data_IF_996490496691
#
_entry.id   IF_996490496691
#
_cell.length_a   1.000
_cell.length_b   1.000
_cell.length_c   1.000
_cell.angle_alpha   90.00
_cell.angle_beta   90.00
_cell.angle_gamma   90.00
#
_symmetry.space_group_name_H-M   'P 1'
#
loop_
_entity.id
_entity.type
_entity.pdbx_description
1 polymer ?
#
# COMPACT_ATOMS: atom_id res chain seq x y z
N UNK A 1 -7.87 21.11 -10.27
CA UNK A 1 -7.12 20.05 -9.27
C UNK A 1 -7.49 18.88 -8.49
N UNK A 2 -6.58 18.31 -8.06
CA UNK A 2 -6.84 16.79 -7.55
C UNK A 2 -6.62 16.54 -6.29
N UNK A 3 -7.02 16.41 -5.21
CA UNK A 3 -6.25 15.90 -4.12
C UNK A 3 -6.28 14.58 -3.91
N UNK A 4 -5.03 13.80 -3.29
CA UNK A 4 -5.10 12.20 -3.23
C UNK A 4 -5.19 11.75 -1.94
N UNK A 5 -5.95 10.95 -1.30
CA UNK A 5 -5.21 10.27 0.26
C UNK A 5 -5.19 8.79 -0.34
N UNK A 6 -4.07 8.55 0.37
CA UNK A 6 -3.48 7.42 0.00
C UNK A 6 -3.01 6.49 1.19
N UNK A 7 -2.54 5.28 1.60
CA UNK A 7 -1.79 4.60 2.75
C UNK A 7 -1.73 3.16 2.08
N UNK A 8 -0.43 2.97 2.95
CA UNK A 8 0.41 3.57 3.93
C UNK A 8 1.42 4.97 3.34
N UNK A 9 2.31 5.19 4.32
CA UNK A 9 3.30 6.08 3.72
C UNK A 9 4.94 5.30 3.75
N UNK A 10 6.00 5.58 2.87
CA UNK A 10 7.22 5.10 3.24
C UNK A 10 7.95 6.06 4.69
N UNK A 11 7.74 6.85 4.03
CA UNK A 11 9.19 7.69 4.89
C UNK A 11 8.36 9.33 5.57
N UNK A 12 7.53 10.03 5.64
CA UNK A 12 6.49 11.01 5.72
C UNK A 12 4.73 10.24 6.01
N UNK A 13 4.55 10.66 6.86
CA UNK A 13 3.13 10.63 7.00
C UNK A 13 2.32 11.78 5.90
N UNK A 14 3.15 12.80 5.71
CA UNK A 14 2.55 13.62 4.74
C UNK A 14 2.22 13.35 3.45
N UNK A 15 3.25 11.82 3.36
CA UNK A 15 2.80 11.51 1.45
C UNK A 15 1.77 11.00 1.38
N UNK A 16 0.42 10.71 2.64
CA UNK A 16 -0.64 10.55 2.66
C UNK A 16 -1.37 11.25 1.84
N UNK A 17 -1.22 12.45 2.12
CA UNK A 17 -2.17 13.49 1.73
C UNK A 17 -1.86 14.58 0.95
N UNK A 18 -2.03 14.31 -0.44
CA UNK A 18 -1.07 15.38 -1.45
C UNK A 18 -2.64 16.18 -2.63
N UNK A 19 -1.97 17.19 -3.11
CA UNK A 19 -2.56 18.09 -4.29
C UNK A 19 -2.24 17.85 -5.12
N UNK A 20 -2.25 17.44 -6.67
CA UNK A 20 -1.11 16.98 -7.52
C UNK A 20 -0.17 16.40 -6.80
N UNK A 21 1.03 15.96 -7.65
CA UNK A 21 2.50 16.01 -6.99
C UNK A 21 2.63 16.47 -5.45
N UNK A 22 2.07 17.37 -4.96
CA UNK A 22 2.86 18.36 -3.87
C UNK A 22 2.07 17.52 -2.50
N UNK A 23 2.88 17.09 -1.41
CA UNK A 23 2.36 16.69 -0.37
C UNK A 23 1.69 17.62 0.67
N UNK A 24 0.89 17.50 1.47
CA UNK A 24 0.66 18.65 2.57
C UNK A 24 1.70 19.25 3.03
N UNK A 25 1.39 21.08 3.02
CA UNK A 25 2.73 21.11 4.13
C UNK A 25 2.76 21.13 5.50
N UNK A 26 3.59 20.74 6.11
CA UNK A 26 3.87 20.78 7.75
C UNK A 26 2.83 21.83 8.17
N UNK A 27 2.89 23.04 7.66
CA UNK A 27 1.97 24.03 8.57
C UNK A 27 0.61 23.70 8.26
N UNK A 28 -0.18 23.51 7.07
CA UNK A 28 -1.38 23.21 6.89
C UNK A 28 -1.66 21.92 8.00
N UNK A 29 -0.81 20.90 7.31
CA UNK A 29 -0.82 19.38 8.31
C UNK A 29 -0.89 19.61 9.99
N UNK A 30 -0.19 20.27 10.31
CA UNK A 30 -0.18 21.23 11.94
C UNK A 30 -1.15 21.91 12.27
N UNK A 31 -1.66 23.04 11.65
CA UNK A 31 -3.06 23.28 11.90
C UNK A 31 -4.21 22.66 11.57
N UNK A 32 -4.37 21.62 10.77
CA UNK A 32 -5.60 21.29 10.42
C UNK A 32 -5.80 19.79 12.02
N UNK A 33 -4.36 19.44 12.13
CA UNK A 33 -4.29 18.85 12.98
C UNK A 33 -4.65 19.08 14.20
N UNK A 34 -4.33 20.45 15.26
CA UNK A 34 -4.72 21.12 16.21
C UNK A 34 -6.48 21.01 15.86
N UNK A 35 -7.07 21.59 15.02
CA UNK A 35 -8.26 21.53 15.24
C UNK A 35 -9.09 19.97 15.62
N UNK A 36 -8.72 19.18 14.98
CA UNK A 36 -8.97 18.02 14.86
C UNK A 36 -8.73 17.40 16.57
N UNK A 37 -7.39 17.93 17.12
CA UNK A 37 -6.83 17.49 18.04
C UNK A 37 -8.00 18.20 19.27
N UNK A 38 -8.19 19.13 19.00
CA UNK A 38 -9.12 20.36 20.35
C UNK A 38 -10.93 19.67 19.87
N UNK A 39 -11.08 19.16 18.85
CA UNK A 39 -12.51 18.63 18.93
C UNK A 39 -12.59 17.17 19.44
N UNK A 40 -11.56 16.27 19.45
CA UNK A 40 -11.74 15.15 20.33
C UNK A 40 -11.55 15.07 21.28
N UNK A 41 -10.69 16.06 21.88
CA UNK A 41 -10.54 16.53 23.72
C UNK A 41 -12.12 17.11 24.36
N UNK A 42 -12.31 18.09 23.46
CA UNK A 42 -13.35 18.72 24.00
C UNK A 42 -14.93 17.89 23.80
N UNK A 43 -14.73 16.64 23.42
CA UNK A 43 -15.97 15.93 22.79
C UNK A 43 -15.77 14.47 23.05
N UNK A 44 -14.09 14.26 24.34
CA UNK A 44 -13.98 12.89 24.62
C UNK A 44 -14.19 11.80 23.50
N UNK A 45 -13.94 12.27 22.42
CA UNK A 45 -13.88 11.13 21.28
C UNK A 45 -13.27 10.23 21.04
N UNK A 46 -13.12 8.73 21.32
CA UNK A 46 -11.74 8.13 20.90
C UNK A 46 -11.82 7.74 19.85
N UNK A 47 -10.48 8.23 19.14
CA UNK A 47 -10.38 7.74 17.22
C UNK A 47 -9.24 7.26 17.15
N UNK A 48 -9.11 6.46 16.21
CA UNK A 48 -7.93 5.81 16.03
C UNK A 48 -7.10 6.52 14.36
N UNK A 49 -5.82 5.88 14.79
CA UNK A 49 -4.70 6.94 14.39
C UNK A 49 -5.26 7.05 12.66
N UNK A 50 -5.80 5.87 11.99
CA UNK A 50 -6.40 5.98 10.40
C UNK A 50 -7.76 6.72 10.39
N UNK A 51 -8.51 7.03 11.23
CA UNK A 51 -9.33 7.81 11.06
C UNK A 51 -9.50 9.50 11.31
N UNK A 52 -8.34 9.56 12.60
CA UNK A 52 -8.02 10.81 12.90
C UNK A 52 -6.96 11.63 11.22
N UNK A 53 -6.25 10.38 10.32
CA UNK A 53 -5.97 10.79 9.03
C UNK A 53 -6.84 11.10 8.06
N UNK A 54 -8.04 10.34 7.96
CA UNK A 54 -9.16 10.26 7.36
C UNK A 54 -10.01 11.88 7.19
N UNK A 55 -9.64 12.16 8.03
CA UNK A 55 -10.85 13.09 8.93
C UNK A 55 -9.43 14.57 8.41
N UNK A 56 -8.47 14.61 8.91
CA UNK A 56 -7.55 15.37 8.23
C UNK A 56 -7.65 15.68 6.78
N UNK A 57 -7.60 14.36 6.15
CA UNK A 57 -7.78 14.51 4.33
C UNK A 57 -8.88 15.33 4.10
N UNK A 58 -10.11 15.17 4.65
CA UNK A 58 -11.24 15.58 4.30
C UNK A 58 -11.33 17.06 4.62
N UNK A 59 -10.67 17.46 5.91
CA UNK A 59 -10.79 18.77 6.00
C UNK A 59 -9.78 19.78 5.27
N UNK A 60 -8.73 19.10 5.16
CA UNK A 60 -7.77 19.82 4.06
C UNK A 60 -8.34 19.99 2.88
N UNK A 61 -8.75 18.95 1.83
CA UNK A 61 -9.34 19.16 0.63
C UNK A 61 -10.68 19.76 0.56
N UNK A 62 -11.83 19.82 1.69
CA UNK A 62 -12.76 21.00 1.80
C UNK A 62 -12.35 22.21 1.82
N UNK A 63 -10.91 22.91 2.67
CA UNK A 63 -10.69 24.02 2.08
C UNK A 63 -9.65 24.33 0.90
N UNK A 64 -10.00 23.77 -0.20
CA UNK A 64 -9.09 23.48 -1.23
C UNK A 64 -10.24 23.40 -2.51
N UNK A 65 -9.48 24.39 -3.61
CA UNK A 65 -10.57 24.40 -4.66
C UNK A 65 -10.21 23.21 -5.54
N UNK A 66 -10.66 21.86 -5.02
CA UNK A 66 -10.42 20.86 -5.85
C UNK A 66 -11.47 20.39 -7.25
N UNK A 67 -11.48 19.96 -7.78
CA UNK A 67 -12.25 19.33 -8.59
C UNK A 67 -12.57 17.91 -8.40
N UNK A 68 -11.69 17.21 -8.00
CA UNK A 68 -11.91 15.79 -7.46
C UNK A 68 -10.99 15.67 -6.00
N UNK A 69 -11.10 14.59 -5.07
CA UNK A 69 -10.89 13.95 -4.54
C UNK A 69 -10.48 12.40 -4.56
N UNK A 70 -9.49 11.90 -5.22
CA UNK A 70 -9.56 10.15 -4.52
C UNK A 70 -8.85 9.58 -3.66
N UNK A 71 -9.73 8.88 -2.91
CA UNK A 71 -9.58 8.70 -1.65
C UNK A 71 -9.21 6.68 -1.48
N UNK A 72 -8.21 6.53 -0.67
CA UNK A 72 -7.92 5.10 -1.09
C UNK A 72 -8.36 4.72 0.24
N UNK A 73 -9.56 3.17 0.06
CA UNK A 73 -9.92 2.65 1.13
C UNK A 73 -8.18 2.27 2.14
N UNK A 74 -8.70 2.22 3.74
CA UNK A 74 -7.65 1.59 4.00
C UNK A 74 -7.41 0.13 4.29
N UNK A 75 -9.15 -0.43 4.86
CA UNK A 75 -8.92 -1.35 4.80
C UNK A 75 -10.50 -2.20 4.77
N UNK A 76 -10.66 -2.73 3.80
CA UNK A 76 -12.42 -3.24 3.68
C UNK A 76 -12.92 -2.74 2.63
N UNK A 77 -13.61 -1.81 3.53
CA UNK A 77 -14.84 -0.86 2.71
C UNK A 77 -15.73 -0.55 4.00
N UNK A 78 -16.95 -1.25 4.46
CA UNK A 78 -18.02 -1.36 4.91
C UNK A 78 -17.66 -0.56 6.16
N UNK A 79 -16.63 -0.21 6.89
CA UNK A 79 -16.19 0.13 8.34
C UNK A 79 -15.20 1.11 8.69
N UNK A 80 -14.53 1.07 6.54
CA UNK A 80 -13.30 1.90 7.07
C UNK A 80 -14.18 3.76 6.82
N UNK A 81 -13.10 4.13 7.35
CA UNK A 81 -13.14 5.73 7.88
C UNK A 81 -13.33 7.01 6.55
N UNK A 82 -12.81 6.27 5.42
CA UNK A 82 -12.75 6.79 4.31
C UNK A 82 -14.14 6.65 3.70
N UNK A 83 -15.05 5.70 3.88
CA UNK A 83 -16.28 5.25 3.44
C UNK A 83 -17.59 6.52 3.87
N UNK A 84 -17.49 7.62 4.78
CA UNK A 84 -18.18 8.62 4.76
C UNK A 84 -18.88 9.44 3.79
N UNK A 85 -17.34 9.31 2.82
CA UNK A 85 -17.34 10.27 1.55
C UNK A 85 -18.35 9.99 -0.05
N UNK A 86 -19.59 9.07 0.31
CA UNK A 86 -20.24 8.78 -0.52
C UNK A 86 -20.19 8.51 -2.01
N UNK A 87 -18.59 8.22 -2.50
CA UNK A 87 -17.81 8.12 -3.56
C UNK A 87 -19.02 7.87 -5.16
N UNK A 88 -18.64 9.27 -5.93
CA UNK A 88 -19.28 9.16 -7.50
C UNK A 88 -18.90 8.06 -8.39
N UNK A 89 -17.46 8.02 -7.86
CA UNK A 89 -16.68 6.36 -8.53
C UNK A 89 -16.42 5.70 -8.13
N UNK A 90 -16.54 4.59 -7.58
CA UNK A 90 -16.20 3.62 -6.82
C UNK A 90 -15.27 2.56 -7.78
N UNK A 91 -14.10 2.28 -7.43
CA UNK A 91 -12.64 1.72 -8.23
C UNK A 91 -12.70 0.18 -7.07
N UNK A 92 -13.37 -0.83 -7.54
CA UNK A 92 -13.51 -2.84 -7.05
C UNK A 92 -12.03 -2.69 -7.87
N UNK A 93 -10.51 -3.01 -7.44
CA UNK A 93 -9.81 -3.51 -8.56
C UNK A 93 -9.70 -4.74 -8.67
N UNK A 94 -8.34 -5.22 -7.89
CA UNK A 94 -8.40 -6.93 -8.15
C UNK A 94 -9.12 -7.55 -6.79
N UNK A 95 -9.81 -8.71 -6.83
CA UNK A 95 -9.74 -9.65 -5.41
C UNK A 95 -9.17 -10.56 -4.78
N UNK A 96 -8.83 -10.50 -3.88
CA UNK A 96 -7.62 -11.54 -3.43
C UNK A 96 -7.84 -11.42 -1.61
N UNK A 97 -7.70 -13.17 -1.17
CA UNK A 97 -7.14 -13.31 0.33
C UNK A 97 -6.44 -12.35 0.30
N UNK A 98 -6.96 -11.36 1.66
CA UNK A 98 -6.29 -10.46 2.25
C UNK A 98 -6.58 -9.89 3.23
N UNK A 99 -6.10 -9.86 4.24
CA UNK A 99 -6.84 -9.30 5.66
C UNK A 99 -7.87 -10.30 6.15
N UNK A 100 -7.62 -11.31 5.60
CA UNK A 100 -8.64 -12.74 6.66
C UNK A 100 -9.31 -12.59 7.92
N UNK A 101 -8.63 -12.24 8.78
CA UNK A 101 -8.80 -11.68 10.37
C UNK A 101 -9.56 -10.43 10.57
N UNK A 102 -10.01 -9.97 9.77
CA UNK A 102 -10.67 -8.89 9.60
C UNK A 102 -11.98 -8.78 8.77
N UNK A 103 -11.76 -9.40 7.32
CA UNK A 103 -12.44 -9.61 6.26
C UNK A 103 -12.97 -11.01 5.97
N UNK A 104 -12.68 -11.97 6.98
CA UNK A 104 -13.52 -13.04 6.67
C UNK A 104 -12.35 -14.12 5.72
N UNK A 105 -12.53 -15.35 5.54
CA UNK A 105 -11.59 -16.58 5.06
C UNK A 105 -12.09 -16.74 3.46
N UNK A 106 -12.86 -15.78 2.77
CA UNK A 106 -13.58 -16.30 1.24
C UNK A 106 -13.75 -14.87 0.71
N UNK A 107 -13.20 -15.21 -0.13
CA UNK A 107 -13.78 -14.46 -1.53
C UNK A 107 -14.76 -13.61 -1.61
N UNK A 108 -15.91 -14.19 -1.06
CA UNK A 108 -17.56 -13.79 -1.50
C UNK A 108 -17.49 -13.15 0.06
N UNK A 109 -17.08 -13.21 1.26
CA UNK A 109 -17.06 -12.45 2.74
C UNK A 109 -16.18 -11.43 2.23
N UNK A 110 -14.99 -11.70 1.69
CA UNK A 110 -14.19 -10.08 1.16
C UNK A 110 -14.85 -8.91 0.43
N UNK A 111 -15.62 -9.74 -0.70
CA UNK A 111 -16.20 -9.23 -1.57
C UNK A 111 -17.50 -8.23 -0.97
N UNK A 112 -18.38 -9.47 -0.87
CA UNK A 112 -19.12 -8.40 0.45
C UNK A 112 -18.73 -7.13 1.33
N UNK A 113 -17.40 -7.02 1.60
CA UNK A 113 -17.68 -5.88 2.72
C UNK A 113 -16.81 -4.65 1.68
N UNK A 114 -16.02 -5.06 0.39
CA UNK A 114 -14.91 -4.35 -0.24
C UNK A 114 -16.68 -3.53 -1.03
N UNK A 115 -17.57 -4.07 -1.66
CA UNK A 115 -18.61 -3.46 -2.18
C UNK A 115 -19.73 -2.75 -1.41
N UNK A 116 -19.16 -2.65 0.14
CA UNK A 116 -20.18 -1.58 0.47
C UNK A 116 -19.69 -0.08 0.54
N UNK A 117 -18.79 -0.15 0.00
CA UNK A 117 -18.49 1.33 -0.58
C UNK A 117 -19.02 1.88 -1.62
N UNK A 118 -19.99 1.09 -1.92
CA UNK A 118 -20.72 1.71 -3.57
C UNK A 118 -22.28 1.92 -3.06
N UNK A 119 -22.65 2.94 -3.92
CA UNK A 119 -23.94 3.72 -3.68
C UNK A 119 -24.53 3.57 -4.55
N UNK A 120 -26.18 3.71 -4.31
CA UNK A 120 -27.37 3.94 -5.31
C UNK A 120 -26.94 4.53 -6.67
N UNK A 121 -25.93 5.80 -6.47
CA UNK A 121 -25.25 6.85 -7.10
C UNK A 121 -24.22 6.62 -7.83
N UNK A 122 -23.22 5.43 -7.44
CA UNK A 122 -21.85 5.40 -8.05
C UNK A 122 -21.93 4.71 -8.73
N UNK A 123 -21.20 5.27 -10.08
CA UNK A 123 -20.43 4.85 -11.27
C UNK A 123 -19.22 4.05 -10.22
N UNK A 124 -19.75 2.46 -10.62
CA UNK A 124 -18.78 1.44 -10.59
C UNK A 124 -17.61 0.73 -11.88
N UNK A 125 -16.23 1.48 -11.45
CA UNK A 125 -15.24 0.15 -12.43
C UNK A 125 -14.64 -0.64 -11.34
N UNK A 126 -14.75 -1.89 -11.71
CA UNK A 126 -14.25 -3.15 -11.62
C UNK A 126 -13.29 -4.24 -12.09
N UNK A 127 -12.42 -4.39 -11.60
CA UNK A 127 -11.81 -5.71 -11.98
C UNK A 127 -11.94 -6.94 -11.82
N UNK A 128 -12.95 -7.31 -10.79
CA UNK A 128 -13.80 -8.43 -10.34
C UNK A 128 -14.30 -9.42 -11.05
N UNK A 129 -13.68 -10.74 -11.03
CA UNK A 129 -14.56 -11.75 -11.98
C UNK A 129 -16.35 -11.77 -11.83
N UNK A 130 -16.98 -12.05 -12.62
CA UNK A 130 -17.78 -12.13 -12.84
C UNK A 130 -19.17 -12.75 -11.94
N UNK A 131 -18.63 -13.80 -11.14
CA UNK A 131 -19.35 -14.74 -9.70
C UNK A 131 -19.29 -13.23 -8.82
N UNK A 132 -18.23 -12.84 -8.90
CA UNK A 132 -17.96 -11.73 -7.44
C UNK A 132 -19.49 -10.66 -7.61
N UNK A 133 -19.40 -10.30 -9.01
CA UNK A 133 -19.85 -9.19 -9.32
C UNK A 133 -21.61 -9.18 -8.79
N UNK A 134 -21.96 -10.11 -8.13
CA UNK A 134 -23.09 -10.36 -7.38
C UNK A 134 -23.36 -9.86 -5.46
N UNK A 135 -22.11 -9.37 -5.13
CA UNK A 135 -22.11 -8.58 -4.31
C UNK A 135 -21.62 -6.95 -4.45
N UNK A 136 -21.88 -6.14 -5.52
CA UNK A 136 -21.73 -4.78 -5.71
C UNK A 136 -23.36 -4.78 -5.47
N UNK A 137 -23.58 -3.50 -4.77
CA UNK A 137 -25.30 -3.14 -4.37
C UNK A 137 -25.53 -2.58 -5.50
N UNK A 138 -26.82 -1.96 -5.89
CA UNK A 138 -27.60 -1.46 -6.47
C UNK A 138 -26.83 -0.03 -6.68
N UNK A 139 -26.41 0.20 -7.97
CA UNK A 139 -25.56 1.78 -8.25
C UNK A 139 -25.71 1.75 -10.34
N UNK A 140 -25.85 3.13 -10.44
CA UNK A 140 -26.01 3.74 -11.32
C UNK A 140 -25.79 2.94 -12.90
N UNK A 141 -24.13 2.54 -12.77
CA UNK A 141 -23.76 1.42 -13.71
C UNK A 141 -22.34 1.06 -13.68
N UNK A 142 -22.07 0.05 -13.78
CA UNK A 142 -20.47 -0.75 -13.96
C UNK A 142 -19.94 -1.10 -15.07
N UNK A 143 -18.64 -0.62 -14.86
CA UNK A 143 -17.65 -1.01 -15.70
C UNK A 143 -16.37 -1.99 -15.98
N UNK A 144 -16.08 -2.86 -16.18
CA UNK A 144 -15.69 -4.21 -16.28
C UNK A 144 -13.91 -3.79 -16.97
N UNK A 145 -12.89 -3.65 -16.36
CA UNK A 145 -11.69 -3.53 -16.62
C UNK A 145 -10.88 -4.74 -16.24
N UNK A 146 -9.50 -4.98 -17.33
CA UNK A 146 -8.64 -6.11 -16.77
C UNK A 146 -7.58 -5.33 -16.43
N UNK A 147 -7.11 -4.22 -16.37
CA UNK A 147 -5.41 -4.02 -15.95
C UNK A 147 -5.90 -2.50 -14.90
N UNK A 148 -5.21 -2.00 -14.25
CA UNK A 148 -4.89 -0.48 -14.09
C UNK A 148 -5.06 0.44 -15.31
N UNK A 149 -4.51 0.39 -16.53
CA UNK A 149 -4.27 1.25 -17.13
C UNK A 149 -6.07 1.19 -17.66
N UNK A 150 -6.76 0.18 -17.82
CA UNK A 150 -7.94 0.07 -18.60
C UNK A 150 -9.14 1.34 -17.23
N UNK A 151 -9.49 1.08 -16.51
CA UNK A 151 -10.01 1.53 -15.13
C UNK A 151 -9.44 2.63 -14.80
N UNK A 152 -7.97 3.17 -15.64
CA UNK A 152 -7.71 4.77 -15.37
C UNK A 152 -8.44 5.07 -16.68
N UNK A 153 -8.02 4.67 -17.66
CA UNK A 153 -9.06 5.51 -18.40
C UNK A 153 -10.54 5.66 -18.66
N UNK A 154 -11.02 4.39 -18.31
CA UNK A 154 -12.57 4.68 -17.64
C UNK A 154 -12.81 5.76 -16.95
N UNK A 155 -11.94 5.93 -15.69
CA UNK A 155 -12.06 7.05 -14.74
C UNK A 155 -12.03 8.48 -15.68
N UNK A 156 -10.88 8.81 -16.03
CA UNK A 156 -10.84 9.70 -16.92
C UNK A 156 -11.98 10.55 -17.99
N UNK A 157 -12.02 9.34 -18.67
CA UNK A 157 -12.98 9.43 -19.53
C UNK A 157 -14.22 10.19 -18.70
N UNK A 158 -14.78 9.39 -17.84
CA UNK A 158 -15.92 9.36 -16.73
C UNK A 158 -15.99 11.16 -16.28
N UNK A 159 -14.54 11.60 -16.41
CA UNK A 159 -14.30 13.06 -15.54
C UNK A 159 -14.18 13.82 -16.73
N UNK A 160 -14.44 13.28 -17.73
CA UNK A 160 -14.05 14.22 -19.06
C UNK A 160 -12.31 14.90 -18.66
N UNK A 161 -11.39 13.82 -18.68
CA UNK A 161 -10.00 14.39 -18.82
C UNK A 161 -9.34 13.72 -19.90
N UNK A 162 -8.36 14.51 -19.92
CA UNK A 162 -7.18 13.95 -21.26
C UNK A 162 -6.50 12.39 -20.48
N UNK A 163 -6.05 11.53 -20.81
CA UNK A 163 -6.00 10.67 -20.59
C UNK A 163 -4.41 10.61 -20.94
N UNK A 164 -3.29 10.54 -20.03
CA UNK A 164 -2.02 10.40 -20.27
C UNK A 164 -1.08 9.21 -20.06
N UNK A 165 -0.40 8.68 -21.11
CA UNK A 165 0.28 7.42 -20.83
C UNK A 165 1.22 7.86 -20.59
N UNK A 166 1.43 8.31 -19.26
CA UNK A 166 2.75 8.28 -17.82
C UNK A 166 2.82 7.28 -17.23
N UNK A 167 4.20 6.63 -17.33
CA UNK A 167 4.32 5.63 -16.64
C UNK A 167 4.56 6.00 -14.91
N UNK A 168 3.84 6.58 -14.08
CA UNK A 168 3.77 6.55 -13.01
C UNK A 168 4.81 6.18 -12.20
N UNK A 169 6.24 5.86 -11.63
CA UNK A 169 6.60 5.89 -10.61
C UNK A 169 6.47 5.84 -9.20
N UNK A 170 5.69 4.68 -8.70
CA UNK A 170 5.69 5.11 -6.98
C UNK A 170 6.47 4.52 -6.17
N UNK A 171 7.30 5.07 -5.32
CA UNK A 171 8.18 5.27 -4.45
C UNK A 171 7.68 3.63 -3.84
N UNK A 172 8.73 2.48 -3.70
CA UNK A 172 8.64 1.53 -3.53
C UNK A 172 7.55 0.31 -3.69
N UNK A 173 7.32 0.57 -4.80
CA UNK A 173 6.21 -0.10 -5.60
C UNK A 173 7.29 -0.50 -7.51
N UNK A 174 8.22 -1.33 -7.53
CA UNK A 174 8.79 -1.85 -8.15
C UNK A 174 9.64 -0.94 -8.92
N UNK A 175 10.26 -0.05 -8.21
CA UNK A 175 11.04 0.72 -7.83
C UNK A 175 12.70 0.08 -8.13
N UNK A 176 13.40 0.58 -9.17
CA UNK A 176 14.69 -0.03 -9.70
C UNK A 176 15.57 1.57 -9.69
N UNK A 177 16.40 1.18 -8.57
CA UNK A 177 17.39 1.98 -8.81
C UNK A 177 19.22 1.13 -8.67
N UNK A 178 19.56 1.35 -9.68
CA UNK A 178 21.11 1.12 -9.91
C UNK A 178 20.86 -0.57 -9.60
N UNK A 179 21.52 -1.66 -8.99
CA UNK A 179 21.33 -2.85 -9.13
C UNK A 179 20.37 -3.32 -8.27
N UNK A 180 19.39 -2.60 -7.47
CA UNK A 180 18.41 -3.09 -6.71
C UNK A 180 17.18 -2.44 -7.16
N UNK A 181 16.37 -3.30 -7.31
CA UNK A 181 14.72 -3.21 -7.21
C UNK A 181 14.04 -3.17 -5.83
N UNK A 182 13.54 -2.35 -5.44
CA UNK A 182 12.93 -2.19 -4.30
C UNK A 182 11.01 -2.12 -4.25
N UNK A 183 10.53 -3.16 -3.33
CA UNK A 183 8.90 -3.46 -3.82
C UNK A 183 8.79 -3.76 -2.66
N UNK A 184 7.22 -2.97 -1.96
CA UNK A 184 7.14 -3.05 -0.78
C UNK A 184 6.40 -4.42 -0.31
N UNK A 185 5.67 -5.14 -1.25
CA UNK A 185 5.35 -6.68 -1.27
C UNK A 185 5.60 -7.13 0.04
N UNK A 186 4.66 -8.06 0.92
CA UNK A 186 4.49 -8.23 2.21
C UNK A 186 3.73 -9.14 2.72
N UNK A 187 2.92 -9.86 1.87
CA UNK A 187 1.82 -11.14 1.93
C UNK A 187 2.36 -11.79 0.25
N UNK A 188 1.95 -13.17 0.60
CA UNK A 188 2.07 -13.95 -0.20
C UNK A 188 1.37 -13.91 -1.55
N UNK A 189 0.49 -13.20 -2.03
CA UNK A 189 -0.52 -12.56 -2.97
C UNK A 189 0.89 -11.47 -4.09
N UNK A 190 0.85 -11.04 -2.94
CA UNK A 190 2.07 -9.48 -3.17
C UNK A 190 2.98 -9.96 -4.00
N UNK A 191 3.65 -11.15 -3.30
CA UNK A 191 5.27 -11.75 -3.74
C UNK A 191 5.17 -12.75 -4.48
N UNK A 192 4.04 -13.06 -4.83
CA UNK A 192 4.01 -13.89 -6.01
C UNK A 192 3.95 -13.26 -7.17
N UNK A 193 2.78 -12.10 -6.69
CA UNK A 193 3.07 -11.35 -7.99
C UNK A 193 4.03 -10.35 -8.71
N UNK A 194 5.10 -10.01 -7.75
CA UNK A 194 6.19 -9.90 -8.02
C UNK A 194 7.22 -10.48 -8.19
N UNK A 195 7.48 -11.74 -8.06
CA UNK A 195 8.14 -12.77 -9.01
C UNK A 195 7.63 -13.15 -10.58
N UNK A 196 6.61 -12.79 -10.34
CA UNK A 196 5.77 -13.77 -11.62
C UNK A 196 6.35 -12.30 -13.01
N UNK A 197 6.98 -11.52 -12.73
CA UNK A 197 7.65 -10.57 -13.72
C UNK A 197 8.89 -10.98 -14.35
N UNK A 198 9.25 -12.33 -13.75
CA UNK A 198 10.57 -13.18 -14.57
C UNK A 198 11.69 -12.15 -14.29
N UNK A 199 12.36 -11.57 -13.19
CA UNK A 199 13.23 -11.18 -13.13
C UNK A 199 13.98 -12.63 -11.98
N UNK A 200 15.68 -12.08 -12.29
CA UNK A 200 16.07 -13.09 -11.50
C UNK A 200 17.03 -12.26 -10.27
N UNK A 201 17.03 -12.59 -9.13
CA UNK A 201 17.50 -12.07 -8.19
C UNK A 201 18.64 -12.73 -7.33
N UNK A 202 19.78 -12.15 -7.24
CA UNK A 202 21.30 -13.18 -7.04
C UNK A 202 20.91 -13.28 -5.54
N UNK A 203 20.34 -12.80 -4.94
CA UNK A 203 19.89 -11.94 -3.50
C UNK A 203 18.49 -11.30 -3.49
N UNK A 204 18.39 -10.88 -2.35
CA UNK A 204 16.84 -11.25 -1.94
C UNK A 204 17.27 -10.77 0.12
N UNK A 205 16.85 -9.16 -0.18
CA UNK A 205 16.89 -8.43 1.14
C UNK A 205 15.73 -8.35 1.74
N UNK A 206 15.52 -9.03 2.90
CA UNK A 206 14.04 -9.45 3.37
C UNK A 206 13.63 -8.67 4.64
N UNK A 207 12.93 -8.22 5.04
CA UNK A 207 12.50 -7.88 6.63
C UNK A 207 11.36 -7.74 6.91
N UNK A 208 10.09 -8.50 7.40
CA UNK A 208 9.00 -8.56 7.78
C UNK A 208 8.54 -7.95 9.30
N UNK A 209 6.87 -7.90 9.16
CA UNK A 209 6.27 -7.74 10.07
C UNK A 209 6.11 -8.99 10.92
N UNK A 210 6.09 -9.06 12.50
CA UNK A 210 5.90 -10.34 12.85
C UNK A 210 3.87 -10.98 12.52
N UNK A 211 3.44 -10.29 12.54
CA UNK A 211 1.80 -10.78 11.99
C UNK A 211 1.33 -10.78 10.34
N UNK A 212 2.59 -11.24 10.06
CA UNK A 212 2.75 -11.82 8.30
C UNK A 212 3.00 -13.44 8.70
N UNK A 213 2.37 -14.29 7.74
CA UNK A 213 2.30 -15.60 7.09
C UNK A 213 3.86 -15.21 6.67
N UNK A 214 4.78 -15.34 7.60
CA UNK A 214 6.52 -15.45 7.03
C UNK A 214 7.05 -16.44 6.51
N UNK A 215 6.21 -17.58 6.79
CA UNK A 215 6.62 -18.91 5.99
C UNK A 215 6.08 -19.21 4.77
N UNK A 216 5.11 -18.57 4.37
CA UNK A 216 4.86 -19.02 2.99
C UNK A 216 5.34 -17.73 2.21
N UNK A 217 5.76 -16.83 2.87
CA UNK A 217 6.45 -15.77 1.97
C UNK A 217 7.79 -16.19 1.89
N UNK A 218 8.74 -16.53 3.06
CA UNK A 218 9.79 -17.55 2.42
C UNK A 218 9.63 -19.06 1.40
N UNK A 219 9.03 -19.84 1.56
CA UNK A 219 8.71 -20.59 0.33
C UNK A 219 8.86 -20.06 -0.99
N UNK A 220 7.65 -19.03 -1.37
CA UNK A 220 7.59 -18.45 -2.47
C UNK A 220 9.17 -17.74 -3.34
N UNK A 221 10.17 -17.06 -2.49
CA UNK A 221 11.30 -16.80 -2.94
C UNK A 221 12.20 -17.61 -3.75
N UNK A 222 12.96 -17.47 -4.53
CA UNK A 222 13.38 -18.18 -5.50
C UNK A 222 14.94 -19.34 -4.54
N UNK A 223 14.75 -20.33 -4.80
CA UNK A 223 15.71 -21.33 -4.28
C UNK A 223 17.43 -20.89 -4.58
N UNK A 224 17.63 -20.40 -5.74
CA UNK A 224 18.86 -20.08 -6.00
C UNK A 224 19.28 -18.79 -5.11
N UNK A 225 18.37 -17.92 -4.71
CA UNK A 225 19.12 -16.65 -4.40
C UNK A 225 19.39 -16.69 -2.63
N UNK A 226 19.88 -15.91 -2.77
CA UNK A 226 20.80 -16.46 -1.13
C UNK A 226 19.73 -14.89 -0.48
N UNK A 227 19.17 -15.53 1.08
CA UNK A 227 18.23 -14.54 1.83
C UNK A 227 19.16 -13.41 2.38
N UNK A 228 18.96 -12.29 2.38
CA UNK A 228 19.59 -11.20 3.43
C UNK A 228 18.61 -10.91 5.02
N UNK A 229 18.12 -11.98 5.40
CA UNK A 229 17.09 -11.48 6.80
C UNK A 229 17.32 -10.16 7.42
N UNK A 230 17.39 -8.94 7.32
CA UNK A 230 17.24 -7.83 8.12
C UNK A 230 16.38 -7.64 9.45
N UNK A 231 16.96 -7.36 10.69
CA UNK A 231 16.21 -6.58 11.69
C UNK A 231 15.99 -5.18 11.53
N UNK A 232 14.41 -4.96 11.62
CA UNK A 232 13.88 -3.69 11.39
C UNK A 232 13.44 -2.63 12.90
N UNK A 233 13.66 -1.55 12.84
CA UNK A 233 13.85 -0.38 13.91
C UNK A 233 12.33 -0.50 14.05
N UNK A 234 11.77 -1.75 14.65
CA UNK A 234 10.12 -1.30 14.80
C UNK A 234 9.97 -2.55 15.90
N UNK A 235 9.04 -2.52 16.48
CA UNK A 235 8.80 -3.17 17.84
C UNK A 235 7.85 -4.86 17.00
N UNK A 236 7.20 -4.33 16.37
CA UNK A 236 6.51 -4.80 15.65
C UNK A 236 6.90 -5.99 14.26
N UNK A 237 8.29 -5.95 14.88
CA UNK A 237 9.43 -6.90 13.19
C UNK A 237 9.31 -7.96 13.80
N UNK A 238 9.02 -9.04 12.82
CA UNK A 238 9.78 -10.45 12.58
C UNK A 238 11.00 -10.30 13.54
N UNK A 239 11.39 -11.35 14.78
CA UNK A 239 13.13 -11.31 14.95
C UNK A 239 13.69 -12.51 13.98
N UNK A 240 14.88 -11.63 13.41
CA UNK A 240 15.63 -12.53 12.26
C UNK A 240 15.99 -14.20 12.77
N UNK A 241 16.36 -13.88 13.70
CA UNK A 241 16.80 -15.17 14.37
C UNK A 241 15.01 -16.40 14.18
N UNK A 242 13.98 -15.89 14.16
CA UNK A 242 12.85 -16.91 13.70
C UNK A 242 12.30 -16.81 12.25
N UNK A 243 13.24 -16.07 11.74
CA UNK A 243 13.13 -15.74 9.95
C UNK A 243 14.13 -16.78 10.16
N UNK A 244 15.51 -16.80 10.61
CA UNK A 244 16.37 -18.00 10.23
C UNK A 244 15.67 -19.75 10.21
N UNK A 245 15.06 -19.72 11.32
CA UNK A 245 14.85 -21.13 11.53
C UNK A 245 14.26 -21.43 10.85
N UNK A 246 13.11 -20.65 10.05
CA UNK A 246 12.23 -21.02 8.79
C UNK A 246 12.90 -21.28 7.74
N UNK A 247 13.60 -20.38 7.53
CA UNK A 247 14.92 -20.52 6.09
C UNK A 247 15.30 -22.07 6.22
N UNK A 248 15.80 -22.19 7.42
CA UNK A 248 16.33 -23.48 7.51
C UNK A 248 15.36 -24.89 7.15
N UNK A 249 14.34 -25.02 7.73
CA UNK A 249 13.28 -26.14 8.06
C UNK A 249 12.93 -25.60 6.01
N UNK A 250 12.43 -25.04 5.24
CA UNK A 250 12.32 -25.06 4.01
C UNK A 250 13.55 -24.91 3.04
N UNK A 251 14.50 -25.35 3.62
CA UNK A 251 15.97 -25.47 3.14
C UNK A 251 16.66 -24.47 2.51
N UNK A 252 16.22 -23.45 2.79
CA UNK A 252 16.94 -22.07 1.88
C UNK A 252 18.00 -21.99 2.67
N UNK A 253 18.81 -21.00 2.09
CA UNK A 253 19.89 -20.27 2.64
C UNK A 253 19.56 -19.13 2.66
N UNK A 254 20.22 -18.36 3.93
CA UNK A 254 20.18 -17.25 4.63
C UNK A 254 20.88 -17.00 5.63
N UNK A 255 21.39 -15.29 5.85
CA UNK A 255 22.29 -14.90 6.47
C UNK A 255 21.47 -13.70 6.92
N UNK A 256 22.11 -13.60 8.12
CA UNK A 256 21.23 -12.21 9.28
C UNK A 256 22.63 -11.35 8.84
N UNK A 257 21.24 -10.25 9.67
CA UNK A 257 22.18 -8.36 9.20
C UNK A 257 20.81 -8.17 10.43
N UNK A 258 21.94 -6.95 11.27
CA UNK A 258 21.50 -5.95 12.30
C UNK A 258 20.63 -4.63 11.89
N UNK A 259 20.84 -4.88 10.10
CA UNK A 259 20.07 -3.85 9.36
C UNK A 259 20.04 -4.04 8.20
N UNK A 260 18.78 -3.61 7.41
CA UNK A 260 19.21 -3.54 5.77
C UNK A 260 20.24 -2.67 5.14
N UNK A 261 21.03 -1.75 6.21
CA UNK A 261 21.68 -0.82 5.37
C UNK A 261 23.29 -2.08 4.92
N UNK A 262 23.69 -2.87 6.44
CA UNK A 262 24.50 -3.58 6.29
C UNK A 262 24.27 -4.62 4.99
N UNK A 263 22.77 -5.28 5.32
CA UNK A 263 22.87 -6.09 3.97
C UNK A 263 23.08 -5.59 2.69
N UNK A 264 22.71 -4.12 2.36
CA UNK A 264 23.00 -3.53 1.19
C UNK A 264 24.14 -3.07 0.91
N UNK A 265 25.36 -3.08 1.60
CA UNK A 265 26.85 -3.01 1.46
C UNK A 265 27.15 -4.15 0.95
N UNK A 266 26.76 -5.08 1.53
CA UNK A 266 26.83 -6.71 1.45
C UNK A 266 26.28 -7.09 -0.04
N UNK A 267 25.67 -6.56 -0.46
CA UNK A 267 24.71 -7.22 -1.92
C UNK A 267 25.11 -5.94 -2.68
N UNK A 268 26.24 -5.44 -2.83
CA UNK A 268 25.94 -3.78 -3.61
C UNK A 268 26.22 -3.57 -4.64
N UNK A 269 26.96 -5.31 -5.45
CA UNK A 269 27.27 -4.99 -7.08
C UNK A 269 26.33 -6.34 -7.25
N UNK A 270 25.06 -7.02 -6.65
CA UNK A 270 24.70 -8.21 -7.15
C UNK A 270 23.28 -7.42 -7.44
N UNK A 271 22.65 -7.84 -8.47
CA UNK A 271 20.93 -7.59 -8.60
C UNK A 271 20.38 -8.29 -7.56
N UNK A 272 19.60 -7.51 -6.49
CA UNK A 272 19.13 -7.69 -5.37
C UNK A 272 17.70 -7.12 -5.09
N UNK A 273 16.64 -7.74 -5.14
CA UNK A 273 15.71 -7.25 -4.51
C UNK A 273 15.47 -7.03 -3.06
N UNK A 274 14.93 -5.95 -2.94
CA UNK A 274 14.61 -5.69 -1.04
C UNK A 274 13.29 -5.14 -1.20
N UNK A 275 12.52 -6.43 -0.14
CA UNK A 275 11.11 -6.62 0.20
C UNK A 275 11.08 -6.44 1.64
N UNK A 276 9.19 -7.12 1.58
CA UNK A 276 8.91 -8.14 2.59
C UNK A 276 8.40 -6.69 3.87
N UNK A 277 8.09 -5.79 3.58
CA UNK A 277 7.70 -4.43 4.57
C UNK A 277 7.84 -3.12 3.63
N UNK A 278 7.10 -2.47 4.31
CA UNK A 278 7.46 -0.76 3.95
C UNK A 278 8.73 -0.13 4.68
N UNK A 279 8.98 -1.05 5.73
CA UNK A 279 9.90 -0.19 6.96
C UNK A 279 11.22 -1.15 5.62
N UNK A 280 11.49 -1.91 5.77
CA UNK A 280 12.53 -2.56 4.63
C UNK A 280 12.91 -1.94 3.86
N UNK A 281 11.94 -1.46 2.92
CA UNK A 281 12.24 0.05 1.64
C UNK A 281 12.15 1.21 2.11
N UNK A 282 11.84 1.73 3.30
CA UNK A 282 12.11 3.04 3.76
C UNK A 282 13.62 2.91 4.10
N UNK A 283 13.83 1.73 4.93
CA UNK A 283 15.52 1.99 5.18
C UNK A 283 16.15 1.88 4.24
N UNK A 284 16.03 1.37 3.25
CA UNK A 284 16.69 1.27 2.39
C UNK A 284 16.88 2.31 0.94
N UNK A 285 15.57 3.11 0.94
CA UNK A 285 15.27 4.26 0.30
C UNK A 285 16.37 5.36 1.20
N UNK A 286 16.10 5.65 2.54
CA UNK A 286 17.36 6.35 3.00
C UNK A 286 18.55 5.97 2.78
N UNK A 287 19.40 4.64 2.68
CA UNK A 287 20.62 4.59 2.40
C UNK A 287 20.81 5.38 0.52
N UNK A 288 20.03 4.88 -0.19
CA UNK A 288 20.39 5.39 -1.51
C UNK A 288 20.08 6.75 -1.71
N UNK A 289 19.89 7.70 -0.64
CA UNK A 289 19.48 9.04 -0.40
C UNK A 289 17.84 9.81 -1.94
N UNK A 290 17.28 8.95 -1.76
CA UNK A 290 16.07 8.69 -2.71
C UNK A 290 15.14 9.82 -1.95
N UNK A 291 14.28 10.35 -2.72
CA UNK A 291 13.45 11.32 -2.12
C UNK A 291 12.93 11.10 -1.33
N UNK A 292 12.11 11.87 -0.45
CA UNK A 292 11.63 11.64 1.23
C UNK A 292 12.96 11.29 2.17
N UNK A 293 13.83 10.85 1.97
CA UNK A 293 14.83 10.76 3.00
C UNK A 293 14.72 12.14 3.96
N UNK A 294 14.69 13.12 3.54
CA UNK A 294 14.82 14.45 4.70
C UNK A 294 13.27 14.55 5.93
N UNK A 295 13.08 13.65 5.66
CA UNK A 295 11.19 13.93 6.28
C UNK A 295 11.31 12.67 7.63
N UNK A 296 12.47 12.25 7.91
CA UNK A 296 12.21 11.19 8.60
C UNK A 296 12.93 11.78 10.39
#
# INVERSE_FOLDING_TARGET
EIGCFTSPHIHSVRERIRIGKEKISIEDFTTTMQKIRKLIIDNKIKATYFEILTVLAYLYFSNKNLDYAVMEIGLGGEWDAVNIGNAKIAILTTLGLDHMDYLGDSLDSIATTKAKIVTEKSIVITGWQKEYQKHIPKCDSIHHGNSIQEWTEFAMKLLKLNYFDEKISIPGRYEKVNSFLLDCAHNPQAINHLLSKNNTYNKIIIGMMSDKDCKSILELLPQESEILLCKLKTPRAAKTEYLAEICNEIGKNCIEFKSVREAMDYAKNDQTLITGSFYTVAEARTYLNLEGYSEL
#
